data_IF_642645328818
#
_entry.id   IF_642645328818
#
_cell.length_a   1.000
_cell.length_b   1.000
_cell.length_c   1.000
_cell.angle_alpha   90.00
_cell.angle_beta   90.00
_cell.angle_gamma   90.00
#
_symmetry.space_group_name_H-M   'P 1'
#
loop_
_entity.id
_entity.type
_entity.pdbx_description
1 polymer ?
#
# COMPACT_ATOMS: atom_id res chain seq x y z
N UNK A 1 -15.94 -12.29 -1.27
CA UNK A 1 -14.94 -12.02 -0.30
C UNK A 1 -13.66 -11.16 -1.20
N UNK A 2 -13.08 -12.00 -2.19
CA UNK A 2 -12.21 -11.73 -2.95
C UNK A 2 -12.26 -10.71 -3.30
N UNK A 3 -13.22 -10.90 -4.33
CA UNK A 3 -13.86 -9.40 -5.37
C UNK A 3 -14.08 -8.47 -4.20
N UNK A 4 -14.96 -8.68 -2.97
CA UNK A 4 -14.91 -7.54 -2.13
C UNK A 4 -13.54 -6.77 -1.48
N UNK A 5 -12.68 -7.30 -1.22
CA UNK A 5 -11.50 -6.78 -0.97
C UNK A 5 -10.88 -5.96 -1.76
N UNK A 6 -10.70 -6.55 -3.09
CA UNK A 6 -9.95 -5.88 -4.42
C UNK A 6 -11.28 -4.45 -4.37
N UNK A 7 -12.10 -4.47 -4.12
CA UNK A 7 -12.78 -3.17 -4.12
C UNK A 7 -13.09 -2.28 -2.83
N UNK A 8 -12.59 -3.14 -1.99
CA UNK A 8 -12.08 -2.34 -0.78
C UNK A 8 -10.83 -1.69 -0.86
N UNK A 9 -9.70 -2.27 -1.69
CA UNK A 9 -8.38 -1.71 -1.60
C UNK A 9 -8.17 -0.83 -2.87
N UNK A 10 -9.30 -0.83 -3.84
CA UNK A 10 -9.10 0.37 -4.36
C UNK A 10 -9.63 1.77 -4.44
N UNK A 11 -10.96 2.01 -3.04
CA UNK A 11 -11.31 3.26 -3.18
C UNK A 11 -10.64 3.70 -1.73
N UNK A 12 -10.22 2.80 -0.51
CA UNK A 12 -9.41 3.79 0.38
C UNK A 12 -8.70 2.24 1.41
N UNK A 13 -7.20 2.46 1.32
CA UNK A 13 -6.52 1.44 2.00
C UNK A 13 -6.76 1.78 3.28
N UNK A 14 -7.92 0.92 4.25
CA UNK A 14 -8.56 0.83 5.31
C UNK A 14 -7.56 -0.37 6.16
N UNK A 15 -7.25 0.17 7.87
CA UNK A 15 -6.79 -0.82 8.34
C UNK A 15 -6.79 -2.30 8.06
N UNK A 16 -8.33 -2.43 7.99
CA UNK A 16 -9.47 -3.86 8.14
C UNK A 16 -9.00 -4.29 6.85
N UNK A 17 -8.83 -3.86 5.35
CA UNK A 17 -8.31 -4.64 4.40
C UNK A 17 -7.49 -5.59 4.53
N UNK A 18 -6.28 -5.15 5.69
CA UNK A 18 -4.85 -5.96 5.66
C UNK A 18 -4.94 -6.79 6.73
N UNK A 19 -6.15 -6.76 7.85
CA UNK A 19 -6.45 -7.94 8.64
C UNK A 19 -7.57 -8.97 7.74
N UNK A 20 -8.56 -8.52 7.00
CA UNK A 20 -9.07 -9.46 5.81
C UNK A 20 -8.17 -10.40 5.22
N UNK A 21 -7.65 -9.50 4.21
CA UNK A 21 -6.55 -10.11 3.51
C UNK A 21 -5.67 -11.54 4.66
N UNK A 22 -5.21 -10.80 5.38
CA UNK A 22 -4.51 -11.85 6.50
C UNK A 22 -5.23 -13.41 6.91
N UNK A 23 -7.05 -12.84 7.41
CA UNK A 23 -7.28 -13.97 7.92
C UNK A 23 -7.75 -14.91 7.08
N UNK A 24 -8.64 -14.48 5.78
CA UNK A 24 -8.08 -15.10 4.79
C UNK A 24 -7.32 -15.80 4.17
N UNK A 25 -5.55 -15.56 4.38
CA UNK A 25 -4.66 -16.22 4.05
C UNK A 25 -4.36 -17.37 4.59
N UNK A 26 -4.70 -17.10 6.26
CA UNK A 26 -4.87 -18.10 7.03
C UNK A 26 -5.58 -19.55 6.47
N UNK A 27 -7.21 -19.09 6.43
CA UNK A 27 -7.87 -20.14 5.95
C UNK A 27 -7.76 -20.98 5.08
N UNK A 28 -7.32 -20.52 4.19
CA UNK A 28 -6.66 -20.64 2.76
C UNK A 28 -5.23 -22.03 3.48
N UNK A 29 -4.46 -21.55 4.12
CA UNK A 29 -3.39 -22.34 4.76
C UNK A 29 -3.76 -23.42 5.44
N UNK A 30 -4.89 -23.28 5.90
CA UNK A 30 -5.58 -24.33 7.07
C UNK A 30 -5.75 -25.45 6.08
N UNK A 31 -6.92 -25.08 4.45
CA UNK A 31 -7.53 -26.01 3.88
C UNK A 31 -6.57 -26.42 3.17
N UNK A 32 -5.53 -25.47 2.62
CA UNK A 32 -4.05 -26.59 2.46
C UNK A 32 -3.95 -27.43 2.81
N UNK A 33 -3.64 -27.61 4.28
CA UNK A 33 -2.97 -28.47 5.28
C UNK A 33 -4.18 -29.68 5.55
N UNK A 34 -5.03 -30.07 4.91
CA UNK A 34 -6.33 -30.53 5.00
C UNK A 34 -6.05 -31.56 3.65
N UNK A 35 -6.29 -30.22 2.38
CA UNK A 35 -6.47 -31.08 0.76
C UNK A 35 -5.10 -31.53 0.47
N UNK A 36 -3.86 -31.06 0.92
CA UNK A 36 -2.83 -31.92 -0.03
C UNK A 36 -2.53 -33.72 0.83
N UNK A 37 -2.67 -33.76 1.98
CA UNK A 37 -2.84 -34.98 2.75
C UNK A 37 -3.49 -35.74 1.77
N UNK A 38 -4.91 -35.49 1.90
CA UNK A 38 -5.86 -35.91 1.25
C UNK A 38 -5.93 -36.33 0.08
N UNK A 39 -4.96 -35.47 -0.92
CA UNK A 39 -4.61 -36.36 -1.90
C UNK A 39 -3.33 -36.83 -2.12
N UNK A 40 -2.64 -37.03 -1.10
CA UNK A 40 -1.28 -38.01 -1.32
C UNK A 40 -1.79 -39.48 -0.50
N UNK A 41 -3.05 -39.11 0.05
CA UNK A 41 -3.73 -40.27 1.02
C UNK A 41 -4.72 -41.57 -0.30
N UNK A 42 -5.49 -40.09 -0.54
CA UNK A 42 -6.22 -40.95 -2.35
C UNK A 42 -5.36 -41.83 -3.34
N UNK A 43 -4.27 -40.62 -3.54
CA UNK A 43 -3.44 -41.55 -4.71
C UNK A 43 -2.47 -42.79 -3.97
N UNK A 44 -2.38 -42.95 -2.58
CA UNK A 44 -1.56 -44.00 -2.30
C UNK A 44 -3.05 -45.31 -2.17
N UNK A 45 -4.47 -44.72 -2.06
CA UNK A 45 -5.30 -45.95 -2.06
C UNK A 45 -5.72 -46.36 -3.73
N UNK A 46 -5.01 -45.20 -4.45
CA UNK A 46 -5.30 -45.80 -6.16
C UNK A 46 -4.13 -46.68 -6.63
N UNK A 47 -3.26 -46.33 -5.75
CA UNK A 47 -1.78 -47.21 -6.49
C UNK A 47 -1.81 -48.55 -5.18
N UNK A 48 -2.48 -48.75 -4.42
CA UNK A 48 -2.67 -49.57 -3.73
C UNK A 48 -3.34 -50.75 -3.93
N UNK A 49 -2.24 -51.95 -3.93
CA UNK A 49 -2.79 -53.34 -4.61
C UNK A 49 -3.68 -54.29 -3.31
N UNK A 50 -4.80 -53.95 -3.24
CA UNK A 50 -5.48 -53.42 -1.98
C UNK A 50 -6.99 -54.98 -2.71
N UNK A 51 -6.67 -56.05 -2.22
CA UNK A 51 -7.76 -56.70 -2.79
C UNK A 51 -9.50 -56.20 -2.15
N UNK A 52 -9.32 -55.21 -0.96
CA UNK A 52 -10.60 -54.81 -0.91
C UNK A 52 -11.29 -53.32 -1.89
N UNK A 53 -10.10 -52.78 -2.90
CA UNK A 53 -10.49 -52.45 -4.16
C UNK A 53 -10.57 -52.73 -5.14
N UNK A 54 -12.26 -52.71 -5.67
CA UNK A 54 -12.28 -53.14 -7.04
C UNK A 54 -11.93 -52.17 -7.90
N UNK A 55 -11.96 -52.67 -9.34
CA UNK A 55 -11.55 -51.73 -10.63
C UNK A 55 -12.51 -50.53 -10.52
N UNK A 56 -14.06 -50.83 -10.36
CA UNK A 56 -14.83 -49.82 -10.46
C UNK A 56 -14.55 -49.17 -9.44
N UNK A 57 -14.55 -49.00 -8.32
CA UNK A 57 -14.15 -48.45 -7.00
C UNK A 57 -13.20 -47.68 -7.30
N UNK A 58 -11.82 -48.05 -7.82
CA UNK A 58 -10.78 -46.87 -8.45
C UNK A 58 -10.80 -45.90 -9.61
N UNK A 59 -12.22 -45.79 -10.40
CA UNK A 59 -12.80 -44.73 -11.37
C UNK A 59 -13.17 -43.70 -10.00
N UNK A 60 -13.86 -44.52 -9.10
CA UNK A 60 -14.47 -42.82 -8.72
C UNK A 60 -13.40 -42.56 -7.89
N UNK A 61 -12.22 -43.29 -6.98
CA UNK A 61 -11.36 -42.71 -6.33
C UNK A 61 -10.03 -41.53 -7.52
N UNK A 62 -10.54 -42.27 -8.94
CA UNK A 62 -9.50 -41.11 -9.54
C UNK A 62 -10.01 -39.86 -9.91
N UNK A 63 -11.71 -39.69 -10.11
CA UNK A 63 -12.27 -38.71 -9.99
C UNK A 63 -12.29 -37.99 -8.62
N UNK A 64 -11.97 -38.39 -7.38
CA UNK A 64 -12.31 -37.87 -5.98
C UNK A 64 -10.54 -37.38 -6.10
N UNK A 65 -9.88 -37.33 -6.54
CA UNK A 65 -7.78 -37.29 -6.82
C UNK A 65 -7.93 -36.24 -8.05
N UNK A 66 -8.60 -35.97 -9.16
CA UNK A 66 -8.60 -35.05 -9.78
C UNK A 66 -9.47 -33.75 -9.21
N UNK A 67 -10.62 -34.01 -8.58
CA UNK A 67 -11.45 -32.72 -7.74
C UNK A 67 -10.60 -32.02 -6.83
N UNK A 68 -9.90 -33.15 -5.68
CA UNK A 68 -8.88 -32.58 -4.89
C UNK A 68 -7.79 -32.31 -5.34
N UNK A 69 -7.11 -32.59 -6.48
CA UNK A 69 -6.02 -31.81 -7.50
C UNK A 69 -6.37 -30.29 -7.83
N UNK A 70 -7.17 -30.51 -8.27
CA UNK A 70 -7.92 -28.87 -8.73
C UNK A 70 -8.14 -27.49 -7.34
N UNK A 71 -8.95 -28.60 -6.51
CA UNK A 71 -9.16 -27.68 -5.20
C UNK A 71 -7.57 -27.13 -4.60
N UNK A 72 -6.56 -27.83 -4.52
CA UNK A 72 -5.46 -27.62 -3.97
C UNK A 72 -4.74 -26.31 -5.06
N UNK A 73 -5.06 -26.21 -6.50
CA UNK A 73 -4.44 -25.89 -7.44
C UNK A 73 -5.24 -24.42 -7.32
N UNK A 74 -6.41 -24.50 -6.96
CA UNK A 74 -7.67 -22.99 -6.61
C UNK A 74 -7.08 -22.48 -5.54
N UNK A 75 -6.81 -23.20 -4.46
CA UNK A 75 -6.13 -22.68 -3.12
C UNK A 75 -5.15 -21.81 -3.15
N UNK A 76 -4.27 -22.64 -4.21
CA UNK A 76 -2.61 -21.87 -4.39
C UNK A 76 -2.69 -20.63 -5.46
N UNK A 77 -3.90 -20.37 -5.86
CA UNK A 77 -3.83 -19.54 -7.04
C UNK A 77 -4.47 -18.54 -5.95
N UNK A 78 -5.84 -18.75 -5.33
CA UNK A 78 -6.11 -17.42 -4.48
C UNK A 78 -4.82 -17.25 -3.06
N UNK A 79 -4.49 -17.91 -2.83
CA UNK A 79 -3.04 -17.31 -2.05
C UNK A 79 -2.41 -16.29 -2.80
N UNK A 80 -2.04 -16.95 -3.91
CA UNK A 80 -0.56 -15.82 -4.87
C UNK A 80 -1.84 -14.65 -5.25
N UNK A 81 -3.04 -14.41 -5.49
CA UNK A 81 -3.92 -13.55 -5.40
C UNK A 81 -4.23 -12.34 -4.20
N UNK A 82 -4.41 -13.11 -2.84
CA UNK A 82 -4.26 -12.71 -2.32
C UNK A 82 -3.02 -11.92 -1.46
N UNK A 83 -1.52 -12.91 -1.74
CA UNK A 83 -0.38 -12.19 -1.31
C UNK A 83 0.13 -10.74 -2.64
N UNK A 84 -0.21 -10.86 -3.79
CA UNK A 84 -0.15 -9.38 -4.81
C UNK A 84 -1.23 -8.52 -4.24
N UNK A 85 -2.38 -8.83 -3.58
CA UNK A 85 -3.41 -7.93 -3.11
C UNK A 85 -2.88 -6.99 -1.80
N UNK A 86 -2.27 -7.85 -1.10
CA UNK A 86 -1.39 -7.26 0.58
C UNK A 86 0.01 -6.21 -0.52
N UNK A 87 0.92 -7.01 -0.92
CA UNK A 87 1.63 -5.87 -2.09
C UNK A 87 1.43 -4.81 -2.50
N UNK A 88 -0.12 -4.62 -3.41
CA UNK A 88 -1.16 -3.48 -3.66
C UNK A 88 -1.21 -2.49 -2.70
N UNK A 89 -1.81 -3.01 -1.34
CA UNK A 89 -1.76 -2.38 -0.17
C UNK A 89 -0.71 -1.24 0.07
N UNK A 90 0.28 -2.22 -0.12
CA UNK A 90 1.55 -1.56 1.08
C UNK A 90 2.04 -0.33 -0.35
N UNK A 91 1.56 -0.42 -1.40
CA UNK A 91 2.35 0.18 -2.54
C UNK A 91 1.57 1.54 -2.43
N UNK A 92 0.28 1.69 -2.26
CA UNK A 92 -0.88 2.39 -1.88
C UNK A 92 -0.74 3.25 -1.05
N UNK A 93 -0.03 2.58 0.58
CA UNK A 93 -0.16 3.02 1.88
C UNK A 93 1.05 4.17 1.09
N UNK A 94 1.88 3.61 0.61
CA UNK A 94 3.43 4.48 0.41
C UNK A 94 3.31 5.75 -0.23
N UNK A 95 2.83 5.63 -1.58
CA UNK A 95 2.07 6.04 -2.39
C UNK A 95 1.50 7.51 -1.39
N UNK A 96 0.27 6.96 -0.60
CA UNK A 96 -0.02 8.01 -0.02
C UNK A 96 0.37 8.77 1.17
N UNK A 97 1.69 8.18 1.49
CA UNK A 97 2.72 8.38 2.57
C UNK A 97 3.46 9.58 2.06
N UNK A 98 3.85 9.21 0.76
CA UNK A 98 4.80 9.91 -0.03
C UNK A 98 4.21 11.75 -0.51
N UNK A 99 2.75 11.13 -0.64
CA UNK A 99 1.64 12.50 -1.26
C UNK A 99 1.66 13.50 0.03
N UNK A 100 1.37 13.31 1.12
CA UNK A 100 1.16 13.76 2.95
C UNK A 100 2.72 14.01 3.01
N UNK A 101 3.34 13.60 2.56
CA UNK A 101 5.19 14.38 3.01
C UNK A 101 5.25 15.41 1.87
N UNK A 102 4.98 15.18 0.43
CA UNK A 102 5.33 16.36 -0.07
C UNK A 102 4.91 16.91 -0.05
N UNK A 103 3.60 17.20 0.77
CA UNK A 103 2.50 18.31 1.13
C UNK A 103 3.08 18.76 2.20
N UNK A 104 3.53 18.42 2.81
CA UNK A 104 4.04 18.88 4.34
C UNK A 104 5.48 19.49 4.41
N UNK A 105 6.33 19.08 3.24
CA UNK A 105 7.18 19.84 2.32
C UNK A 105 7.29 20.67 1.48
N UNK A 106 6.22 20.73 0.61
CA UNK A 106 5.91 22.18 0.50
C UNK A 106 5.50 23.52 1.53
N UNK A 107 4.76 23.19 1.91
CA UNK A 107 4.16 24.04 2.76
C UNK A 107 5.84 24.38 3.67
N UNK A 108 5.89 23.67 4.50
CA UNK A 108 7.57 23.91 5.26
C UNK A 108 8.45 24.50 4.23
N UNK A 109 9.19 24.74 3.30
CA UNK A 109 9.58 25.00 2.35
C UNK A 109 9.44 26.57 1.97
N UNK A 110 8.09 27.08 2.06
CA UNK A 110 7.58 28.06 2.23
C UNK A 110 7.67 28.67 3.56
N UNK A 111 7.05 28.42 3.98
CA UNK A 111 6.75 28.72 5.67
C UNK A 111 8.30 29.55 6.21
N UNK A 112 9.26 28.39 6.27
CA UNK A 112 10.24 28.41 7.16
C UNK A 112 11.06 29.63 6.47
N UNK A 113 11.59 29.99 5.24
CA UNK A 113 11.95 31.07 5.17
C UNK A 113 11.44 32.20 5.45
N UNK A 114 10.17 31.90 4.91
CA UNK A 114 9.15 33.64 5.22
C UNK A 114 9.30 33.94 6.93
N UNK A 115 9.18 32.81 7.74
CA UNK A 115 9.04 33.02 9.02
C UNK A 115 9.91 33.75 9.44
N UNK A 116 11.51 32.86 9.34
CA UNK A 116 12.81 33.03 9.67
C UNK A 116 12.82 34.95 9.10
N UNK A 117 12.22 35.81 8.00
CA UNK A 117 12.53 36.52 7.47
C UNK A 117 11.65 37.90 8.48
N UNK A 118 10.26 37.02 8.89
CA UNK A 118 9.38 38.08 10.06
C UNK A 118 9.97 38.07 11.09
N UNK A 119 10.56 36.79 11.58
CA UNK A 119 11.54 36.89 13.21
C UNK A 119 12.45 38.10 13.04
N UNK A 120 13.54 37.70 12.29
CA UNK A 120 14.65 38.91 12.05
C UNK A 120 14.03 40.21 12.52
N UNK A 121 12.96 40.50 11.51
CA UNK A 121 12.21 42.35 11.55
C UNK A 121 11.26 41.85 13.08
N UNK A 122 11.12 41.13 13.33
CA UNK A 122 10.08 40.89 14.78
C UNK A 122 10.97 41.07 15.66
N UNK A 123 12.44 41.28 15.69
CA UNK A 123 13.60 41.13 16.81
C UNK A 123 13.65 43.06 17.34
N UNK A 124 13.48 43.02 18.92
CA UNK A 124 13.64 44.50 19.12
C UNK A 124 15.20 45.27 19.08
N UNK A 125 15.69 45.48 17.84
CA UNK A 125 16.83 45.88 18.12
C UNK A 125 16.62 47.35 17.54
N UNK A 126 17.20 48.08 17.97
CA UNK A 126 17.75 49.70 17.81
C UNK A 126 18.21 50.16 17.07
N UNK A 127 18.45 49.37 15.71
CA UNK A 127 19.15 49.97 14.89
C UNK A 127 19.52 49.02 13.24
N UNK A 128 17.77 48.66 12.86
CA UNK A 128 18.06 48.36 11.86
C UNK A 128 17.79 49.07 10.65
N UNK A 129 19.12 49.52 10.27
CA UNK A 129 18.73 50.34 8.43
C UNK A 129 17.61 50.07 7.78
N UNK A 130 17.43 49.52 6.97
CA UNK A 130 16.33 48.61 6.55
C UNK A 130 14.55 49.32 7.39
N UNK A 131 14.70 49.77 8.41
CA UNK A 131 13.50 49.99 8.98
C UNK A 131 13.34 51.41 9.28
N UNK A 132 14.44 52.30 8.45
CA UNK A 132 14.13 53.51 8.82
C UNK A 132 14.11 53.83 7.21
N UNK A 133 13.80 53.34 5.98
CA UNK A 133 13.93 53.47 4.94
C UNK A 133 12.02 53.44 4.68
N UNK A 134 11.79 54.58 3.85
CA UNK A 134 10.20 55.08 3.81
C UNK A 134 9.63 53.59 2.82
N UNK A 135 10.21 53.00 2.09
CA UNK A 135 9.52 51.72 1.12
C UNK A 135 10.39 50.30 1.65
N UNK A 136 10.85 50.47 3.18
CA UNK A 136 11.29 48.85 3.28
C UNK A 136 10.51 48.10 3.96
N UNK A 137 9.05 48.56 4.34
CA UNK A 137 8.06 47.38 4.33
C UNK A 137 7.76 46.99 3.10
N UNK A 138 7.69 47.47 1.53
CA UNK A 138 7.03 47.25 0.49
C UNK A 138 8.24 46.25 0.22
N UNK A 139 9.51 46.52 0.14
CA UNK A 139 10.65 45.78 0.04
C UNK A 139 10.37 44.51 0.24
N UNK A 140 10.46 44.46 1.86
CA UNK A 140 10.11 42.81 2.45
C UNK A 140 9.07 42.33 1.98
N UNK A 141 8.02 42.92 1.89
CA UNK A 141 6.88 42.02 1.18
C UNK A 141 7.40 41.83 -0.27
N UNK A 142 7.63 42.31 -1.22
CA UNK A 142 8.22 41.79 -2.08
C UNK A 142 9.14 40.68 -2.57
N UNK A 143 9.82 40.99 -1.55
CA UNK A 143 11.27 40.09 -1.00
C UNK A 143 10.46 38.30 -0.77
N UNK A 144 9.86 38.45 0.35
CA UNK A 144 8.66 37.51 0.84
C UNK A 144 7.94 36.94 -0.26
N UNK A 145 7.04 37.26 -0.89
CA UNK A 145 6.39 37.18 -2.47
C UNK A 145 7.36 36.48 -3.54
N UNK A 146 8.57 37.48 -3.80
CA UNK A 146 9.46 36.78 -4.62
C UNK A 146 9.80 35.11 -4.19
N UNK A 147 10.14 35.13 -3.10
CA UNK A 147 11.33 34.11 -2.45
C UNK A 147 10.10 32.81 -2.90
N UNK A 148 8.70 32.85 -2.07
CA UNK A 148 7.38 31.94 -1.83
C UNK A 148 6.75 31.74 -3.78
N UNK A 149 7.11 33.09 -4.63
CA UNK A 149 7.11 32.33 -6.57
C UNK A 149 8.24 31.73 -6.89
N UNK A 150 9.87 31.81 -6.16
CA UNK A 150 10.72 31.54 -6.61
C UNK A 150 10.90 29.32 -6.26
N UNK A 151 10.50 29.73 -5.05
CA UNK A 151 9.57 27.92 -4.38
C UNK A 151 8.82 27.17 -5.08
N UNK A 152 7.97 27.98 -5.18
CA UNK A 152 6.38 27.31 -6.10
C UNK A 152 6.93 27.15 -8.09
N UNK A 153 7.86 27.74 -8.38
CA UNK A 153 8.70 27.77 -9.46
C UNK A 153 9.25 26.80 -9.62
N UNK A 154 10.33 26.36 -9.02
CA UNK A 154 11.31 25.16 -8.51
C UNK A 154 10.30 23.97 -8.64
N UNK A 155 9.64 23.79 -7.71
CA UNK A 155 8.42 22.77 -7.59
C UNK A 155 7.88 22.23 -9.06
N UNK A 156 7.38 23.64 -9.20
CA UNK A 156 6.46 23.11 -10.41
C UNK A 156 7.39 22.64 -11.83
N UNK A 157 8.83 22.76 -11.96
CA UNK A 157 9.86 22.47 -12.71
C UNK A 157 9.90 21.25 -12.47
N UNK A 158 10.16 20.72 -11.29
CA UNK A 158 10.34 19.09 -11.02
C UNK A 158 9.23 18.25 -11.02
N UNK A 159 8.02 18.82 -11.72
CA UNK A 159 6.74 17.92 -11.58
C UNK A 159 6.48 17.50 -10.34
N UNK A 160 6.58 18.24 -9.17
CA UNK A 160 6.74 18.04 -7.99
C UNK A 160 4.65 18.39 -7.68
N UNK A 161 4.18 19.27 -8.67
CA UNK A 161 3.14 20.02 -8.32
C UNK A 161 2.32 19.63 -9.72
#
# INVERSE_FOLDING_TARGET
QLDEIDDLLLEDPQPDALASIHSLKKEIQYLRKICVPLREATHGLIRGDSELIMEETQLFLKDLLDHITHAVESLESARDTLTSMGEFYMSMVSLRMNQIMHVLTVMASIFIPLTFVTGIYGMNFTRIPELQWDYGYLYVWCLMLGMAGLILLFFKKQKWL
#
